data_IF_953531477427
#
_entry.id   IF_953531477427
#
_cell.length_a   1.000
_cell.length_b   1.000
_cell.length_c   1.000
_cell.angle_alpha   90.00
_cell.angle_beta   90.00
_cell.angle_gamma   90.00
#
_symmetry.space_group_name_H-M   'P 1'
#
loop_
_entity.id
_entity.type
_entity.pdbx_description
1 polymer ?
#
# COMPACT_ATOMS: atom_id res chain seq x y z
N UNK A 1 7.91 0.73 45.34
CA UNK A 1 7.85 0.32 44.36
C UNK A 1 6.79 0.92 43.43
N UNK A 2 7.46 0.60 41.66
CA UNK A 2 6.58 0.37 40.34
C UNK A 2 7.95 0.56 39.78
N UNK A 3 8.55 0.26 39.30
CA UNK A 3 9.72 -0.23 37.62
C UNK A 3 8.59 0.31 36.70
N UNK A 4 9.31 0.52 35.87
CA UNK A 4 9.04 0.37 33.95
C UNK A 4 9.88 1.07 33.29
N UNK A 5 11.59 1.26 33.06
CA UNK A 5 11.86 1.04 32.06
C UNK A 5 11.58 0.13 31.14
N UNK A 6 11.15 0.87 29.80
CA UNK A 6 11.84 0.36 28.42
C UNK A 6 12.13 1.14 27.37
N UNK A 7 13.70 1.61 27.03
CA UNK A 7 13.58 2.21 25.91
C UNK A 7 12.99 0.90 24.60
N UNK A 8 11.92 1.25 24.10
CA UNK A 8 11.35 0.35 22.82
C UNK A 8 10.99 1.76 21.93
N UNK A 9 11.60 1.86 21.14
CA UNK A 9 11.89 2.54 20.06
C UNK A 9 10.80 1.22 19.13
N UNK A 10 9.81 2.32 18.52
CA UNK A 10 8.69 1.51 17.60
C UNK A 10 8.95 2.98 16.56
N UNK A 11 9.46 2.86 15.29
CA UNK A 11 9.62 3.76 14.54
C UNK A 11 8.32 3.20 13.40
N UNK A 12 7.06 3.32 13.81
CA UNK A 12 5.89 3.07 13.13
C UNK A 12 4.93 3.99 13.13
N UNK A 13 5.56 5.47 13.38
CA UNK A 13 4.45 6.53 13.16
C UNK A 13 3.70 6.44 11.76
N UNK A 14 2.83 4.96 11.50
CA UNK A 14 2.14 4.42 9.99
C UNK A 14 1.46 6.15 10.16
N UNK A 15 1.58 6.68 9.00
CA UNK A 15 0.78 7.35 8.08
C UNK A 15 -0.29 6.34 7.87
N UNK A 16 -1.57 7.04 8.41
CA UNK A 16 -2.68 6.49 8.73
C UNK A 16 -3.53 5.73 7.11
N UNK A 17 -2.71 5.43 6.10
CA UNK A 17 -2.83 4.71 5.08
C UNK A 17 -3.24 2.94 5.40
N UNK A 18 -4.47 2.68 4.87
CA UNK A 18 -4.70 1.81 5.04
C UNK A 18 -3.50 0.63 4.63
N UNK A 19 -2.76 -0.50 4.85
CA UNK A 19 -1.93 -1.46 4.64
C UNK A 19 -2.40 -2.97 4.72
N UNK A 20 -1.59 -3.69 4.27
CA UNK A 20 -1.83 -5.07 4.55
C UNK A 20 -0.65 -5.76 4.52
N UNK A 21 0.08 -6.55 5.17
CA UNK A 21 1.41 -7.25 4.90
C UNK A 21 1.46 -9.02 5.14
N UNK A 22 2.19 -9.06 3.56
CA UNK A 22 1.97 -10.95 3.24
C UNK A 22 3.06 -11.41 3.42
N UNK A 23 3.57 -12.21 4.29
CA UNK A 23 4.69 -13.16 4.13
C UNK A 23 4.98 -13.96 2.67
N UNK A 24 6.40 -14.08 2.30
CA UNK A 24 6.59 -14.65 0.88
C UNK A 24 7.87 -14.92 1.05
N UNK A 25 7.95 -16.14 -0.23
CA UNK A 25 9.80 -16.21 -0.35
C UNK A 25 10.63 -16.24 -1.86
N UNK A 26 11.75 -15.43 -1.99
CA UNK A 26 11.81 -15.23 -3.71
C UNK A 26 12.07 -16.90 -4.16
N UNK A 27 11.28 -16.90 -5.04
CA UNK A 27 11.35 -18.46 -5.92
C UNK A 27 12.45 -18.38 -6.59
N UNK A 28 12.37 -17.10 -7.77
CA UNK A 28 13.32 -17.24 -8.58
C UNK A 28 13.79 -15.58 -8.97
N UNK A 29 14.76 -15.45 -9.72
CA UNK A 29 15.52 -14.20 -10.26
C UNK A 29 15.48 -14.45 -11.59
N UNK A 30 14.26 -13.48 -12.13
CA UNK A 30 14.49 -13.55 -13.69
C UNK A 30 15.40 -12.60 -14.39
N UNK A 31 16.11 -12.91 -15.05
CA UNK A 31 17.43 -12.36 -15.78
C UNK A 31 16.45 -11.08 -17.02
N UNK A 32 16.69 -9.92 -16.99
CA UNK A 32 16.48 -9.52 -18.27
C UNK A 32 16.70 -9.81 -19.28
N UNK A 33 15.94 -9.61 -20.33
CA UNK A 33 16.42 -9.53 -21.78
C UNK A 33 16.77 -8.49 -22.28
N UNK A 34 16.97 -7.07 -21.98
CA UNK A 34 17.88 -6.16 -22.37
C UNK A 34 18.53 -5.47 -21.20
N UNK A 35 19.93 -5.04 -21.70
CA UNK A 35 21.03 -4.92 -20.50
C UNK A 35 20.70 -3.51 -19.62
N UNK A 36 19.79 -2.61 -20.80
CA UNK A 36 18.81 -1.39 -20.39
C UNK A 36 18.47 -1.62 -18.79
N UNK A 37 17.31 -2.92 -18.65
CA UNK A 37 16.26 -3.35 -17.91
C UNK A 37 17.32 -4.19 -16.90
N UNK A 38 16.34 -3.81 -15.18
CA UNK A 38 16.88 -4.69 -13.91
C UNK A 38 16.21 -5.97 -14.05
N UNK A 39 16.90 -7.02 -13.45
CA UNK A 39 16.46 -8.48 -13.26
C UNK A 39 15.37 -7.71 -12.54
N UNK A 40 14.28 -8.99 -12.56
CA UNK A 40 12.99 -8.98 -11.43
C UNK A 40 13.43 -10.29 -11.00
N UNK A 41 12.75 -10.05 -10.02
CA UNK A 41 12.56 -10.98 -8.30
C UNK A 41 11.02 -11.56 -8.33
N UNK A 42 10.84 -12.65 -8.63
CA UNK A 42 9.61 -13.43 -8.55
C UNK A 42 9.56 -13.97 -7.21
N UNK A 43 8.22 -13.78 -6.46
CA UNK A 43 8.24 -13.89 -4.87
C UNK A 43 6.79 -14.65 -4.58
N UNK A 44 7.23 -15.63 -4.16
CA UNK A 44 5.96 -16.79 -3.82
C UNK A 44 5.04 -16.22 -2.51
N UNK A 45 4.05 -16.08 -2.53
CA UNK A 45 3.02 -15.65 -0.92
C UNK A 45 3.42 -16.57 -0.63
N UNK A 46 3.18 -17.02 0.96
CA UNK A 46 2.17 -18.19 1.68
C UNK A 46 1.21 -18.79 1.91
N UNK A 47 0.47 -17.76 1.64
CA UNK A 47 -0.76 -17.75 1.87
C UNK A 47 -1.58 -17.54 0.57
N UNK A 48 -1.26 -17.16 -0.02
CA UNK A 48 -2.07 -16.80 -1.30
C UNK A 48 -2.98 -18.16 -1.99
N UNK A 49 -3.65 -18.42 -2.90
CA UNK A 49 -4.66 -19.18 -3.50
C UNK A 49 -3.44 -19.80 -4.68
N UNK A 50 -3.50 -21.06 -4.62
CA UNK A 50 -2.53 -22.15 -5.16
C UNK A 50 -2.13 -21.77 -6.70
N UNK A 51 -3.03 -21.12 -7.58
CA UNK A 51 -2.86 -20.62 -8.63
C UNK A 51 -2.64 -18.95 -8.98
N UNK A 52 -2.27 -18.18 -8.26
CA UNK A 52 -1.90 -16.77 -8.27
C UNK A 52 -1.62 -16.14 -6.60
N UNK A 53 -0.50 -17.01 -6.39
CA UNK A 53 0.57 -16.37 -5.75
C UNK A 53 1.87 -15.54 -5.98
N UNK A 54 2.00 -15.29 -7.26
CA UNK A 54 3.46 -14.90 -7.69
C UNK A 54 3.16 -13.25 -7.39
N UNK A 55 4.30 -13.07 -7.27
CA UNK A 55 4.25 -10.91 -7.81
C UNK A 55 5.99 -11.02 -7.98
N UNK A 56 5.90 -10.36 -9.03
CA UNK A 56 7.16 -10.04 -9.61
C UNK A 56 7.36 -8.79 -9.82
N UNK A 57 8.78 -8.29 -8.91
CA UNK A 57 9.10 -6.92 -8.89
C UNK A 57 10.75 -6.52 -9.46
N UNK A 58 11.29 -5.08 -9.79
CA UNK A 58 12.44 -5.01 -9.99
C UNK A 58 12.86 -5.37 -8.77
N UNK A 59 14.14 -6.46 -8.94
CA UNK A 59 15.35 -6.24 -7.72
C UNK A 59 16.27 -5.35 -7.86
N UNK A 60 15.82 -4.34 -7.52
CA UNK A 60 16.51 -2.85 -7.38
C UNK A 60 15.81 -2.44 -5.72
N UNK A 61 16.66 -2.54 -5.02
CA UNK A 61 16.00 -2.07 -3.47
C UNK A 61 17.13 -1.47 -2.80
N UNK A 62 16.86 -0.59 -1.91
CA UNK A 62 17.67 0.14 -1.62
C UNK A 62 17.59 -0.04 0.51
N UNK A 63 18.61 0.31 0.80
CA UNK A 63 19.01 0.13 2.29
C UNK A 63 18.86 1.31 2.93
N UNK A 64 18.65 1.57 4.25
CA UNK A 64 18.63 2.38 5.33
C UNK A 64 19.53 3.87 4.75
N UNK A 65 21.10 3.01 4.03
CA UNK A 65 22.32 4.07 4.28
C UNK A 65 21.91 4.89 2.32
N UNK A 66 20.88 4.26 1.78
CA UNK A 66 20.74 4.37 0.47
C UNK A 66 21.50 3.14 -0.86
N UNK A 67 21.85 2.43 -0.06
CA UNK A 67 23.10 1.68 -0.67
C UNK A 67 22.06 0.48 -1.74
N UNK A 68 22.23 0.31 -2.79
CA UNK A 68 21.29 -0.51 -3.84
C UNK A 68 21.68 -2.74 -3.38
N UNK A 69 20.82 -2.84 -2.83
CA UNK A 69 20.37 -3.99 -2.69
C UNK A 69 19.90 -4.85 -3.60
N UNK A 70 20.44 -6.38 -4.01
CA UNK A 70 19.71 -6.98 -4.74
C UNK A 70 18.83 -8.82 -3.61
N UNK A 71 17.80 -9.13 -3.67
CA UNK A 71 17.64 -10.07 -3.30
C UNK A 71 18.11 -11.69 -4.13
N UNK A 72 17.90 -12.57 -3.16
CA UNK A 72 18.53 -13.69 -3.98
C UNK A 72 17.47 -14.94 -3.61
N UNK A 73 17.43 -15.83 -4.14
CA UNK A 73 16.32 -17.11 -4.45
C UNK A 73 16.89 -17.61 -2.56
N UNK A 74 15.22 -17.80 -2.55
CA UNK A 74 15.35 -18.75 -0.91
C UNK A 74 15.01 -17.86 -0.18
N UNK A 75 15.07 -16.35 -0.26
CA UNK A 75 15.48 -15.41 0.70
C UNK A 75 13.68 -15.12 1.04
N UNK A 76 13.45 -14.90 2.08
CA UNK A 76 11.97 -15.05 3.07
C UNK A 76 11.66 -13.22 3.37
N UNK A 77 10.92 -13.10 2.55
CA UNK A 77 10.12 -10.98 2.42
C UNK A 77 8.93 -10.75 3.10
N UNK A 78 8.52 -9.95 3.54
CA UNK A 78 7.70 -9.36 3.75
C UNK A 78 7.35 -8.49 2.64
N UNK A 79 5.99 -8.34 2.01
CA UNK A 79 5.49 -7.99 1.19
C UNK A 79 4.12 -6.44 1.54
N UNK A 80 4.60 -5.67 1.70
CA UNK A 80 3.64 -4.34 2.22
C UNK A 80 3.11 -3.56 1.27
N UNK A 81 1.64 -3.95 0.96
CA UNK A 81 0.57 -3.37 0.01
C UNK A 81 0.11 -2.15 0.91
N UNK A 82 0.47 -0.62 0.61
CA UNK A 82 -0.50 0.25 1.27
C UNK A 82 -1.29 1.22 -0.13
N UNK A 83 -2.65 1.22 0.78
CA UNK A 83 -3.43 1.98 -0.38
C UNK A 83 -3.62 3.84 0.16
N UNK A 84 -3.46 4.32 -0.78
CA UNK A 84 -3.33 5.65 -1.31
C UNK A 84 -5.12 6.11 -1.18
N UNK A 85 -5.64 6.36 -0.37
CA UNK A 85 -7.05 6.23 -0.32
C UNK A 85 -7.50 7.89 -0.09
N UNK A 86 -7.57 8.37 -1.56
CA UNK A 86 -7.88 9.60 -1.69
C UNK A 86 -9.80 10.00 -1.65
N UNK A 87 -9.79 10.31 -0.02
CA UNK A 87 -11.22 10.74 0.65
C UNK A 87 -11.50 11.71 -0.59
N UNK A 88 -12.77 11.52 -1.60
CA UNK A 88 -13.42 12.71 -1.93
C UNK A 88 -14.36 13.20 -1.38
N UNK A 89 -14.63 14.14 -0.30
CA UNK A 89 -15.54 14.64 0.26
C UNK A 89 -16.93 15.30 -0.47
N UNK A 90 -17.78 14.81 -0.96
CA UNK A 90 -18.87 15.33 -1.54
C UNK A 90 -19.75 15.99 -0.75
N UNK A 91 -19.67 17.19 -0.85
CA UNK A 91 -20.38 18.27 0.18
C UNK A 91 -21.85 17.95 -0.68
N UNK A 92 -22.69 17.62 -0.26
CA UNK A 92 -24.02 17.68 -1.06
C UNK A 92 -24.90 18.64 -0.60
N UNK A 93 -24.95 20.37 -0.93
CA UNK A 93 -25.54 21.73 -0.75
C UNK A 93 -26.94 20.89 -0.90
N UNK A 94 -27.82 21.23 -0.03
CA UNK A 94 -29.44 21.02 -0.11
C UNK A 94 -29.85 22.34 -0.47
N UNK A 95 -30.27 22.73 -1.79
CA UNK A 95 -31.17 24.11 -2.05
C UNK A 95 -32.54 23.75 -1.48
N UNK A 96 -32.51 24.48 -0.01
CA UNK A 96 -34.41 24.53 -0.14
C UNK A 96 -34.56 25.86 -1.08
N UNK A 97 -34.90 25.53 -2.31
CA UNK A 97 -35.77 25.98 -3.12
C UNK A 97 -37.21 26.37 -2.42
N UNK A 98 -37.39 27.51 -1.87
CA UNK A 98 -39.14 28.02 -1.82
C UNK A 98 -39.52 29.04 -2.59
N UNK A 99 -40.34 28.70 -3.61
CA UNK A 99 -40.89 29.54 -4.62
C UNK A 99 -42.26 28.92 -5.49
N UNK A 100 -43.20 29.70 -5.51
CA UNK A 100 -44.10 31.00 -5.43
C UNK A 100 -45.21 30.58 -4.84
N UNK A 101 -45.57 31.86 -3.70
CA UNK A 101 -46.85 31.64 -3.42
C UNK A 101 -47.98 32.83 -4.35
N UNK A 102 -48.34 32.42 -5.45
CA UNK A 102 -49.72 33.18 -6.37
C UNK A 102 -50.53 33.01 -5.35
N UNK A 103 -50.83 34.66 -5.14
CA UNK A 103 -51.99 34.88 -4.15
C UNK A 103 -53.19 35.45 -5.90
N UNK A 104 -54.23 34.85 -5.63
CA UNK A 104 -55.29 35.15 -6.72
C UNK A 104 -55.59 36.53 -6.59
N UNK A 105 -56.12 36.77 -8.43
CA UNK A 105 -57.25 38.05 -8.41
C UNK A 105 -58.72 38.35 -7.78
N UNK A 106 -59.20 39.28 -7.75
CA UNK A 106 -60.51 39.72 -7.27
C UNK A 106 -61.05 40.34 -5.80
N UNK A 107 -61.64 41.12 -5.79
CA UNK A 107 -62.70 42.22 -6.66
C UNK A 107 -62.25 43.46 -6.28
#
# INVERSE_FOLDING_TARGET
>A
MNTQDPREQDPTEKDGRPATTLPGTVQKIIPSLSPDEPEKAEIVLDDGEPLYREIRIENVLQDEDGEELRLKPGAAVDITVEAAIRLRSTTVLRSNAVGPVARPFGE
#
